data_IF_286752119753
#
_entry.id   IF_286752119753
#
_cell.length_a   1.000
_cell.length_b   1.000
_cell.length_c   1.000
_cell.angle_alpha   90.00
_cell.angle_beta   90.00
_cell.angle_gamma   90.00
#
_symmetry.space_group_name_H-M   'P 1'
#
loop_
_entity.id
_entity.type
_entity.pdbx_description
1 polymer ?
#
# COMPACT_ATOMS: atom_id res chain seq x y z
N UNK A 1 15.01 45.39 -40.70
CA UNK A 1 15.84 44.19 -39.66
C UNK A 1 15.22 44.17 -38.54
N UNK A 2 14.01 42.98 -38.13
CA UNK A 2 13.34 42.49 -37.16
C UNK A 2 14.08 41.63 -36.69
N UNK A 3 14.24 41.24 -35.58
CA UNK A 3 14.79 40.11 -35.16
C UNK A 3 13.84 39.40 -34.37
N UNK A 4 12.67 38.68 -35.17
CA UNK A 4 11.76 38.20 -34.40
C UNK A 4 12.50 36.93 -33.24
N UNK A 5 11.98 36.74 -32.10
CA UNK A 5 12.45 36.03 -30.83
C UNK A 5 11.40 35.03 -30.81
N UNK A 6 11.51 34.04 -31.69
CA UNK A 6 10.72 32.96 -31.34
C UNK A 6 10.78 32.27 -30.02
N UNK A 7 9.79 33.05 -29.21
CA UNK A 7 9.37 31.63 -28.40
C UNK A 7 9.05 30.41 -28.43
N UNK A 8 9.79 29.98 -28.32
CA UNK A 8 9.45 27.95 -28.34
C UNK A 8 8.84 27.93 -27.07
N UNK A 9 7.52 27.34 -27.52
CA UNK A 9 6.38 26.64 -26.48
C UNK A 9 7.22 25.29 -26.08
N UNK A 10 7.25 25.67 -25.06
CA UNK A 10 8.27 24.18 -24.76
C UNK A 10 6.75 23.16 -24.41
N UNK A 11 6.53 22.26 -25.35
CA UNK A 11 4.98 21.47 -25.36
C UNK A 11 5.71 20.70 -23.62
N UNK A 12 4.80 21.09 -23.05
CA UNK A 12 4.50 20.42 -21.46
C UNK A 12 4.95 18.79 -21.56
N UNK A 13 5.30 18.38 -20.71
CA UNK A 13 5.70 16.74 -21.06
C UNK A 13 3.96 15.77 -21.55
N UNK A 14 4.94 14.96 -22.05
CA UNK A 14 3.11 13.94 -22.60
C UNK A 14 2.46 13.89 -21.32
N UNK A 15 1.27 14.00 -21.07
CA UNK A 15 0.82 13.40 -19.83
C UNK A 15 -0.17 12.29 -20.49
N UNK A 16 0.12 11.58 -21.40
CA UNK A 16 -0.99 10.54 -22.11
C UNK A 16 -0.14 9.07 -21.85
N UNK A 17 0.99 9.14 -20.88
CA UNK A 17 1.59 8.20 -20.66
C UNK A 17 0.83 6.74 -19.83
N UNK A 18 -0.05 5.86 -20.35
CA UNK A 18 -0.72 4.45 -19.34
C UNK A 18 0.35 4.34 -18.68
N UNK A 19 -0.41 4.66 -17.56
CA UNK A 19 0.15 3.99 -16.03
C UNK A 19 -0.85 2.76 -15.20
N UNK A 20 -1.74 2.48 -15.85
CA UNK A 20 -2.53 0.86 -16.01
C UNK A 20 -3.23 0.44 -17.26
N UNK A 21 -3.54 -0.61 -17.25
CA UNK A 21 -4.67 -1.58 -17.87
C UNK A 21 -4.77 -2.64 -17.28
N UNK A 22 -6.40 -2.47 -17.65
CA UNK A 22 -7.11 -3.49 -17.33
C UNK A 22 -8.17 -4.47 -17.97
N UNK A 23 -8.13 -5.57 -17.99
CA UNK A 23 -8.90 -6.69 -18.82
C UNK A 23 -9.88 -7.60 -18.20
N UNK A 24 -10.10 -6.95 -16.84
CA UNK A 24 -11.02 -7.67 -16.14
C UNK A 24 -11.20 -9.31 -16.19
N UNK A 25 -9.90 -9.76 -16.59
CA UNK A 25 -9.66 -11.41 -16.91
C UNK A 25 -10.66 -11.58 -18.35
N UNK A 26 -10.81 -10.94 -18.95
CA UNK A 26 -10.79 -10.84 -20.77
C UNK A 26 -9.61 -10.79 -21.35
N UNK A 27 -9.44 -11.70 -22.76
CA UNK A 27 -8.16 -11.55 -23.58
C UNK A 27 -7.96 -10.02 -23.84
N UNK A 28 -8.72 -8.87 -23.66
CA UNK A 28 -8.41 -7.66 -24.66
C UNK A 28 -8.67 -6.94 -23.19
N UNK A 29 -7.39 -5.54 -23.32
CA UNK A 29 -7.65 -4.62 -22.69
C UNK A 29 -9.27 -4.05 -22.73
N UNK A 30 -9.45 -3.59 -21.39
CA UNK A 30 -10.87 -3.58 -21.74
C UNK A 30 -11.08 -1.28 -21.12
N UNK A 31 -9.70 -1.14 -19.95
CA UNK A 31 -9.71 0.01 -19.52
C UNK A 31 -8.01 0.56 -19.68
N UNK A 32 -7.78 1.51 -20.02
CA UNK A 32 -6.74 1.77 -20.06
C UNK A 32 -6.80 3.32 -18.96
N UNK A 33 -5.77 3.36 -18.34
CA UNK A 33 -5.82 4.75 -17.72
C UNK A 33 -4.13 5.11 -17.41
N UNK A 34 -4.76 6.49 -18.77
CA UNK A 34 -3.16 7.25 -18.24
C UNK A 34 -3.00 7.81 -17.21
N UNK A 35 -2.07 9.11 -17.39
CA UNK A 35 -1.13 9.54 -15.97
C UNK A 35 -2.34 10.73 -15.39
N UNK A 36 -2.90 11.54 -16.32
CA UNK A 36 -3.94 12.43 -16.25
C UNK A 36 -5.47 11.80 -15.84
N UNK A 37 -5.55 10.52 -16.57
CA UNK A 37 -6.77 10.42 -16.31
C UNK A 37 -6.78 9.59 -14.34
N UNK A 38 -5.44 8.88 -14.34
CA UNK A 38 -5.48 8.49 -12.83
C UNK A 38 -5.41 10.08 -12.05
N UNK A 39 -4.80 10.79 -12.01
CA UNK A 39 -5.04 12.14 -11.19
C UNK A 39 -6.77 12.69 -10.88
N UNK A 40 -6.92 12.41 -12.47
CA UNK A 40 -8.21 12.86 -12.05
C UNK A 40 -9.24 11.76 -12.11
N UNK A 41 -9.06 10.52 -11.43
CA UNK A 41 -9.94 9.88 -10.83
C UNK A 41 -11.20 9.81 -10.22
N UNK A 42 -12.35 9.89 -10.15
CA UNK A 42 -13.09 9.69 -9.08
C UNK A 42 -13.52 8.82 -8.39
N UNK A 43 -13.83 8.96 -6.98
CA UNK A 43 -14.33 8.22 -6.03
C UNK A 43 -15.23 7.06 -6.68
N UNK A 44 -16.21 7.61 -6.90
CA UNK A 44 -17.28 6.87 -8.00
C UNK A 44 -16.49 6.11 -8.91
N UNK A 45 -16.03 6.62 -10.24
CA UNK A 45 -15.18 5.58 -11.22
C UNK A 45 -14.31 4.59 -10.30
N UNK A 46 -13.45 4.63 -9.45
CA UNK A 46 -12.56 4.09 -8.86
C UNK A 46 -13.23 2.87 -7.53
N UNK A 47 -14.61 3.12 -7.23
CA UNK A 47 -15.24 2.16 -6.40
C UNK A 47 -16.30 1.52 -7.46
N UNK A 48 -16.46 2.19 -8.80
CA UNK A 48 -16.91 0.61 -9.86
C UNK A 48 -15.28 -0.19 -10.37
N UNK A 49 -14.57 0.33 -10.61
CA UNK A 49 -13.22 -0.34 -10.95
C UNK A 49 -12.90 -1.57 -10.33
N UNK A 50 -12.86 -0.91 -8.91
CA UNK A 50 -13.04 -2.31 -7.55
C UNK A 50 -13.84 -2.98 -7.17
N UNK A 51 -14.61 -2.79 -7.78
CA UNK A 51 -16.22 -3.45 -7.75
C UNK A 51 -16.47 -4.76 -8.85
N UNK A 52 -16.43 -3.96 -9.71
CA UNK A 52 -15.73 -5.22 -11.05
C UNK A 52 -14.91 -6.12 -10.63
N UNK A 53 -13.58 -5.93 -10.04
CA UNK A 53 -12.26 -6.70 -9.89
C UNK A 53 -12.91 -7.77 -9.02
N UNK A 54 -13.48 -7.22 -7.78
CA UNK A 54 -13.76 -7.78 -6.67
C UNK A 54 -15.17 -9.00 -6.70
N UNK A 55 -15.97 -8.23 -7.55
CA UNK A 55 -17.25 -9.21 -8.28
C UNK A 55 -16.45 -10.25 -9.28
N UNK A 56 -15.63 -10.40 -9.94
CA UNK A 56 -15.45 -11.30 -11.24
C UNK A 56 -14.56 -12.26 -9.73
N UNK A 57 -13.70 -11.63 -9.10
CA UNK A 57 -12.69 -12.80 -8.05
C UNK A 57 -13.53 -13.22 -7.43
N UNK A 58 -14.69 -13.19 -6.59
CA UNK A 58 -15.73 -13.70 -6.17
C UNK A 58 -16.29 -14.82 -7.11
N UNK A 59 -16.96 -14.53 -8.12
CA UNK A 59 -17.04 -15.38 -9.06
C UNK A 59 -16.30 -16.58 -9.69
N UNK A 60 -14.65 -16.21 -9.95
CA UNK A 60 -13.88 -17.33 -9.49
C UNK A 60 -13.75 -18.16 -8.61
N UNK A 61 -13.91 -17.53 -7.65
CA UNK A 61 -13.21 -18.44 -6.18
C UNK A 61 -14.66 -19.64 -6.03
N UNK A 62 -15.92 -19.35 -6.52
CA UNK A 62 -16.83 -20.33 -6.30
C UNK A 62 -16.90 -21.51 -7.52
N UNK A 63 -15.95 -20.51 -8.95
CA UNK A 63 -15.91 -21.79 -9.79
C UNK A 63 -14.12 -22.51 -9.66
N UNK A 64 -13.50 -22.31 -8.47
CA UNK A 64 -12.37 -22.77 -8.34
C UNK A 64 -12.39 -24.29 -8.09
N UNK A 65 -13.69 -25.42 -7.67
CA UNK A 65 -14.25 -26.54 -7.75
C UNK A 65 -14.37 -27.17 -8.82
N UNK A 66 -14.41 -26.36 -10.05
CA UNK A 66 -14.98 -27.23 -11.35
C UNK A 66 -13.68 -26.84 -12.34
N UNK A 67 -12.82 -26.12 -12.08
CA UNK A 67 -11.42 -26.00 -13.15
C UNK A 67 -10.64 -25.09 -12.35
N UNK A 68 -9.62 -25.98 -11.46
CA UNK A 68 -8.81 -24.77 -10.70
C UNK A 68 -7.65 -24.42 -11.26
N UNK A 69 -6.92 -24.88 -12.57
CA UNK A 69 -6.11 -24.53 -13.45
C UNK A 69 -6.13 -23.23 -13.96
N UNK A 70 -6.96 -22.95 -14.98
CA UNK A 70 -7.72 -22.45 -15.61
C UNK A 70 -8.10 -21.29 -14.95
N UNK A 71 -9.11 -21.05 -13.44
CA UNK A 71 -9.56 -20.45 -12.51
C UNK A 71 -8.21 -20.01 -11.83
N UNK A 72 -7.33 -20.18 -11.53
CA UNK A 72 -6.09 -20.13 -10.70
C UNK A 72 -5.56 -18.82 -11.66
N UNK A 73 -5.41 -18.85 -12.75
CA UNK A 73 -4.46 -18.26 -13.76
C UNK A 73 -5.37 -16.86 -13.93
N UNK A 74 -6.68 -17.17 -13.96
CA UNK A 74 -7.97 -15.87 -14.02
C UNK A 74 -7.98 -14.91 -12.52
N UNK A 75 -7.77 -15.45 -11.66
CA UNK A 75 -7.82 -15.10 -10.18
C UNK A 75 -6.02 -14.40 -9.91
N UNK A 76 -5.08 -14.86 -10.22
CA UNK A 76 -3.58 -14.25 -10.28
C UNK A 76 -3.79 -13.04 -11.64
N UNK A 77 -4.43 -12.90 -12.41
CA UNK A 77 -5.17 -11.78 -13.31
C UNK A 77 -5.19 -10.87 -12.73
N UNK A 78 -6.61 -10.92 -12.66
CA UNK A 78 -7.93 -10.36 -11.55
C UNK A 78 -7.01 -9.58 -9.78
N UNK A 79 -5.96 -10.30 -9.31
CA UNK A 79 -5.60 -9.97 -8.48
C UNK A 79 -4.64 -9.23 -8.91
N UNK A 80 -3.39 -9.43 -9.95
CA UNK A 80 -2.51 -8.26 -10.67
C UNK A 80 -3.41 -6.98 -10.87
N UNK A 81 -4.23 -7.20 -11.60
CA UNK A 81 -5.03 -6.02 -11.65
C UNK A 81 -5.35 -5.35 -10.41
N UNK A 82 -6.09 -5.19 -9.21
CA UNK A 82 -6.28 -5.08 -8.21
C UNK A 82 -5.42 -4.31 -7.62
N UNK A 83 -4.17 -4.86 -7.74
CA UNK A 83 -2.68 -4.55 -6.96
C UNK A 83 -2.63 -3.21 -7.52
N UNK A 84 -2.50 -2.72 -9.52
CA UNK A 84 -1.97 -2.20 -10.06
C UNK A 84 -2.54 -0.95 -9.90
N UNK A 85 -4.64 -1.04 -9.67
CA UNK A 85 -4.94 0.02 -9.43
C UNK A 85 -4.68 0.73 -8.00
N UNK A 86 -4.49 -0.30 -6.59
CA UNK A 86 -3.99 0.18 -5.39
C UNK A 86 -2.69 1.03 -6.02
N UNK A 87 -1.11 0.44 -6.73
CA UNK A 87 -0.27 0.95 -7.31
C UNK A 87 -0.37 2.54 -7.53
N UNK A 88 -1.56 2.39 -8.42
CA UNK A 88 -2.08 3.84 -9.52
C UNK A 88 -2.47 4.63 -8.58
N UNK A 89 -3.03 4.54 -7.50
CA UNK A 89 -3.98 5.33 -6.35
C UNK A 89 -3.09 5.79 -5.69
N UNK A 90 -1.46 4.77 -4.89
CA UNK A 90 -0.61 5.71 -4.33
C UNK A 90 0.47 6.52 -4.84
N UNK A 91 0.68 6.40 -6.36
CA UNK A 91 1.60 7.15 -7.14
C UNK A 91 0.45 8.06 -7.94
N UNK A 92 -0.68 8.45 -7.99
CA UNK A 92 -0.95 9.12 -8.45
C UNK A 92 -2.42 9.86 -8.11
N UNK A 93 -3.37 9.42 -6.74
CA UNK A 93 -4.59 9.35 -6.25
C UNK A 93 -4.57 9.40 -4.95
N UNK A 94 -3.54 9.49 -3.62
CA UNK A 94 -3.59 8.92 -2.34
C UNK A 94 -4.89 9.41 -1.50
N UNK A 95 -5.71 10.34 -2.29
CA UNK A 95 -6.46 11.00 -1.59
C UNK A 95 -8.08 10.04 -1.92
N UNK A 96 -7.95 9.37 -3.15
CA UNK A 96 -8.70 8.54 -3.34
C UNK A 96 -8.23 6.76 -2.73
N UNK A 97 -6.97 6.81 -2.37
CA UNK A 97 -6.43 5.44 -1.81
C UNK A 97 -6.98 5.24 -0.76
N UNK A 98 -7.17 6.41 0.08
CA UNK A 98 -7.51 6.43 1.45
C UNK A 98 -8.88 6.68 1.62
N UNK A 99 -9.73 7.03 0.82
CA UNK A 99 -10.89 7.03 0.52
C UNK A 99 -11.79 5.71 0.73
N UNK A 100 -10.71 4.89 -0.70
CA UNK A 100 -10.97 3.23 -0.85
C UNK A 100 -11.01 2.33 0.12
N UNK A 101 -10.31 2.46 1.30
CA UNK A 101 -10.55 1.96 2.31
C UNK A 101 -11.57 2.12 3.49
N UNK A 102 -12.06 3.62 3.62
CA UNK A 102 -12.70 4.06 4.43
C UNK A 102 -14.29 3.73 3.81
N UNK A 103 -14.36 3.60 2.59
CA UNK A 103 -15.92 3.93 1.71
C UNK A 103 -16.62 3.04 2.04
N UNK A 104 -18.07 2.69 1.82
CA UNK A 104 -18.75 1.54 1.41
C UNK A 104 -19.12 1.95 -0.07
N UNK A 105 -18.15 1.19 -0.72
CA UNK A 105 -17.82 0.88 -2.24
C UNK A 105 -19.16 0.10 -2.92
N UNK A 106 -20.36 -0.29 -2.04
CA UNK A 106 -21.52 -0.08 -2.28
C UNK A 106 -22.68 1.09 -2.81
N UNK A 107 -22.18 2.00 -1.86
CA UNK A 107 -22.83 3.44 -1.67
C UNK A 107 -22.15 4.84 -1.73
N UNK A 108 -21.08 4.91 -2.50
CA UNK A 108 -19.94 5.71 -2.49
C UNK A 108 -20.37 6.85 -1.98
N UNK A 109 -21.02 7.55 -2.29
CA UNK A 109 -21.95 8.83 -2.32
C UNK A 109 -23.10 9.39 -1.11
N UNK A 110 -23.17 8.04 -0.41
CA UNK A 110 -23.93 8.15 0.74
C UNK A 110 -23.10 8.76 1.76
N UNK A 111 -23.72 9.34 2.52
CA UNK A 111 -23.42 9.97 3.81
C UNK A 111 -22.61 9.14 4.46
N UNK A 112 -21.18 9.26 4.76
CA UNK A 112 -20.94 7.63 5.74
C UNK A 112 -21.61 8.19 7.43
N UNK A 113 -22.61 7.00 7.16
CA UNK A 113 -22.92 6.64 8.71
C UNK A 113 -21.71 6.26 9.15
N UNK A 114 -21.74 6.84 10.50
CA UNK A 114 -20.39 6.35 11.24
C UNK A 114 -20.77 4.58 11.94
N UNK A 115 -21.07 3.83 10.99
CA UNK A 115 -21.33 2.42 10.66
C UNK A 115 -20.74 2.11 11.74
N UNK A 116 -21.79 1.41 12.64
CA UNK A 116 -20.62 1.12 14.33
C UNK A 116 -20.69 -0.54 14.08
N UNK A 117 -20.31 -0.74 13.34
CA UNK A 117 -20.23 -2.54 12.93
C UNK A 117 -19.05 -2.16 12.28
N UNK A 118 -17.99 -3.01 13.31
CA UNK A 118 -16.49 -3.21 12.96
C UNK A 118 -16.44 -4.20 12.19
N UNK A 119 -15.56 -4.25 11.26
CA UNK A 119 -15.05 -5.18 10.35
C UNK A 119 -14.97 -6.61 11.05
N UNK A 120 -15.30 -7.62 11.02
CA UNK A 120 -15.07 -9.08 11.22
C UNK A 120 -13.62 -9.30 11.03
N UNK A 121 -12.76 -8.76 11.51
CA UNK A 121 -11.34 -9.49 11.27
C UNK A 121 -11.01 -10.60 11.30
N UNK A 122 -11.54 -11.49 12.39
CA UNK A 122 -10.84 -12.71 12.86
C UNK A 122 -12.00 -13.41 11.16
N UNK A 123 -12.82 -13.21 11.09
CA UNK A 123 -13.57 -14.01 10.01
C UNK A 123 -13.19 -13.66 8.65
N UNK A 124 -12.40 -12.80 8.16
CA UNK A 124 -11.42 -12.72 7.11
C UNK A 124 -10.25 -13.26 6.99
N UNK A 125 -9.71 -13.04 8.28
CA UNK A 125 -8.31 -14.16 8.21
C UNK A 125 -8.52 -15.61 8.54
N UNK A 126 -9.66 -16.00 8.81
CA UNK A 126 -10.20 -17.32 8.83
C UNK A 126 -10.45 -17.67 7.68
N UNK A 127 -10.77 -16.80 6.61
CA UNK A 127 -11.41 -16.77 5.34
C UNK A 127 -10.42 -17.21 4.10
N UNK A 128 -9.11 -16.49 4.64
CA UNK A 128 -7.99 -16.48 4.16
C UNK A 128 -7.27 -17.49 4.12
N UNK A 129 -7.67 -18.75 5.27
CA UNK A 129 -7.02 -19.87 5.13
C UNK A 129 -5.18 -19.95 4.66
N UNK A 130 -4.14 -18.95 6.06
CA UNK A 130 -3.09 -18.40 6.36
C UNK A 130 -2.21 -20.07 6.48
N UNK A 131 -1.45 -20.21 5.99
CA UNK A 131 -0.76 -21.39 6.20
C UNK A 131 0.65 -20.29 7.86
N UNK A 132 0.91 -21.79 8.47
CA UNK A 132 1.78 -21.07 9.61
C UNK A 132 3.05 -20.16 9.19
N UNK A 133 3.84 -20.70 8.40
CA UNK A 133 4.68 -19.90 8.14
C UNK A 133 4.76 -18.68 7.18
N UNK A 134 3.27 -18.43 6.19
CA UNK A 134 3.31 -17.41 5.82
C UNK A 134 2.08 -16.21 7.02
N UNK A 135 1.51 -16.89 8.53
CA UNK A 135 1.35 -15.66 9.08
C UNK A 135 2.39 -15.37 9.97
N UNK A 136 3.61 -16.11 9.91
CA UNK A 136 4.66 -15.89 10.48
C UNK A 136 5.64 -14.78 10.11
N UNK A 137 5.60 -14.74 8.44
CA UNK A 137 5.90 -13.94 7.90
C UNK A 137 5.23 -12.57 7.69
N UNK A 138 3.88 -12.28 7.88
CA UNK A 138 3.08 -11.57 8.31
C UNK A 138 3.36 -10.76 9.42
N UNK A 139 3.55 -11.25 10.27
CA UNK A 139 3.94 -11.05 11.64
C UNK A 139 4.92 -10.23 11.75
N UNK A 140 5.65 -10.61 11.28
CA UNK A 140 7.59 -10.17 11.21
C UNK A 140 7.39 -8.86 9.54
N UNK A 141 6.62 -8.94 8.48
CA UNK A 141 6.68 -7.93 8.36
C UNK A 141 5.94 -6.35 8.56
N UNK A 142 5.03 -6.66 9.43
CA UNK A 142 4.65 -5.90 10.67
C UNK A 142 5.67 -5.10 11.45
N UNK A 143 6.31 -6.11 12.28
CA UNK A 143 7.13 -5.49 12.53
C UNK A 143 7.87 -4.97 12.18
N UNK A 144 8.74 -5.16 11.29
CA UNK A 144 9.59 -4.69 10.43
C UNK A 144 9.19 -2.96 10.40
N UNK A 145 7.82 -3.29 9.48
CA UNK A 145 7.39 -2.00 9.28
C UNK A 145 6.71 -0.80 10.46
N UNK A 146 6.72 -1.40 11.41
CA UNK A 146 5.97 -0.54 12.58
C UNK A 146 7.44 0.16 13.25
N UNK A 147 8.58 -0.69 13.48
CA UNK A 147 10.16 0.01 13.52
C UNK A 147 10.50 0.77 12.35
N UNK A 148 10.14 0.56 11.27
CA UNK A 148 10.84 1.83 10.33
C UNK A 148 9.71 3.08 10.36
N UNK A 149 8.12 3.15 10.59
CA UNK A 149 7.40 4.11 11.07
C UNK A 149 7.70 4.97 12.66
N UNK A 150 8.78 4.08 13.53
CA UNK A 150 9.19 4.66 14.91
C UNK A 150 10.00 5.11 14.51
N UNK A 151 11.48 4.79 13.54
CA UNK A 151 12.18 5.99 13.42
C UNK A 151 11.76 7.54 12.50
N UNK A 152 10.77 6.73 11.51
CA UNK A 152 9.90 8.20 11.18
C UNK A 152 9.60 9.25 11.95
N UNK A 153 8.52 8.35 12.44
CA UNK A 153 7.84 9.19 13.37
C UNK A 153 9.06 9.99 14.49
N UNK A 154 9.99 9.42 14.75
CA UNK A 154 11.25 10.22 15.73
C UNK A 154 12.07 11.31 14.84
N UNK A 155 12.51 10.95 13.73
CA UNK A 155 12.58 12.22 12.62
C UNK A 155 11.41 13.32 12.85
N UNK A 156 10.36 12.89 12.35
CA UNK A 156 9.54 13.94 12.32
C UNK A 156 9.44 15.15 13.23
N UNK A 157 9.61 14.17 14.56
CA UNK A 157 9.05 14.78 15.79
C UNK A 157 9.80 16.00 15.92
N UNK A 158 11.72 15.59 15.95
CA UNK A 158 12.57 16.44 15.71
C UNK A 158 12.77 17.27 15.08
N UNK A 159 12.31 16.95 13.59
CA UNK A 159 11.91 18.29 12.47
C UNK A 159 10.81 19.29 12.88
N UNK A 160 9.90 18.78 13.41
CA UNK A 160 8.62 19.93 14.39
C UNK A 160 8.95 20.44 15.47
N UNK A 161 9.90 20.06 16.18
CA UNK A 161 10.74 20.43 17.54
C UNK A 161 11.57 21.85 16.94
N UNK A 162 12.46 21.77 15.85
CA UNK A 162 13.19 22.01 14.90
C UNK A 162 12.79 23.43 14.66
N UNK A 163 11.66 22.86 13.96
CA UNK A 163 10.74 24.61 13.02
C UNK A 163 9.89 25.46 14.21
N UNK A 164 9.46 24.51 15.24
CA UNK A 164 9.29 25.52 16.27
C UNK A 164 9.92 26.83 16.92
N UNK A 165 11.26 25.90 17.42
CA UNK A 165 12.37 27.05 17.93
C UNK A 165 12.91 28.02 17.00
N UNK A 166 11.87 28.16 15.34
CA UNK A 166 12.69 29.33 14.69
C UNK A 166 11.48 30.51 15.22
N UNK A 167 10.55 29.78 15.04
CA UNK A 167 9.65 30.98 15.16
C UNK A 167 9.13 31.49 16.68
N UNK A 168 10.39 30.98 18.36
CA UNK A 168 10.52 32.01 19.09
C UNK A 168 11.29 32.73 19.31
N UNK A 169 12.36 33.18 18.21
CA UNK A 169 13.10 34.41 17.85
C UNK A 169 12.37 35.42 16.88
N UNK A 170 12.61 36.57 18.09
CA UNK A 170 12.14 37.82 17.64
C UNK A 170 13.46 39.23 16.92
N UNK A 171 12.49 39.76 16.03
CA UNK A 171 12.63 40.84 15.63
C UNK A 171 14.53 41.56 14.96
N UNK A 172 15.00 40.76 14.51
CA UNK A 172 16.59 41.71 13.53
C UNK A 172 15.78 41.39 11.48
N UNK A 173 15.56 42.81 11.06
CA UNK A 173 15.65 42.12 9.64
C UNK A 173 16.27 41.45 8.64
N UNK A 174 17.65 41.43 9.20
CA UNK A 174 18.70 41.24 8.66
C UNK A 174 18.88 39.10 9.08
N UNK A 175 18.39 39.09 10.25
CA UNK A 175 17.66 37.63 10.44
C UNK A 175 16.60 36.68 9.87
N UNK A 176 15.75 37.77 9.55
CA UNK A 176 14.93 37.01 9.09
C UNK A 176 14.74 36.52 7.79
N UNK A 177 15.73 36.99 6.73
CA UNK A 177 15.75 35.99 5.37
C UNK A 177 16.67 34.75 5.69
N UNK A 178 17.29 34.62 6.86
CA UNK A 178 18.32 33.57 6.96
C UNK A 178 17.04 32.50 7.74
N UNK A 179 16.85 32.87 8.52
CA UNK A 179 15.45 32.22 9.35
C UNK A 179 14.21 31.48 8.29
N UNK A 180 13.72 32.16 7.35
CA UNK A 180 12.92 32.00 6.41
C UNK A 180 13.82 30.66 5.36
N UNK A 181 14.50 30.42 5.12
CA UNK A 181 15.57 29.78 4.41
C UNK A 181 15.49 28.66 5.35
N UNK A 182 15.65 28.96 6.07
CA UNK A 182 16.05 27.36 7.25
C UNK A 182 14.58 27.12 7.71
N UNK A 183 13.70 27.80 7.68
CA UNK A 183 12.04 27.33 8.30
C UNK A 183 11.51 26.68 6.81
N UNK A 184 11.70 27.12 5.41
CA UNK A 184 11.87 26.19 4.47
C UNK A 184 12.24 25.37 4.13
N UNK A 185 13.99 25.21 4.09
CA UNK A 185 14.52 23.52 4.11
C UNK A 185 13.79 22.89 5.53
N UNK A 186 13.23 23.11 6.50
CA UNK A 186 13.17 22.12 7.74
C UNK A 186 11.49 21.57 6.84
N UNK A 187 10.63 22.58 6.37
CA UNK A 187 9.52 22.16 5.77
C UNK A 187 9.48 21.14 4.47
N UNK A 188 10.45 21.53 3.69
CA UNK A 188 10.79 20.46 2.47
C UNK A 188 10.91 18.87 3.60
N UNK A 189 11.57 19.05 4.27
CA UNK A 189 12.73 17.62 5.23
C UNK A 189 11.54 17.15 5.54
N UNK A 190 10.24 17.74 5.99
CA UNK A 190 9.43 17.11 6.80
C UNK A 190 8.07 16.99 6.02
N UNK A 191 7.92 16.92 4.60
CA UNK A 191 7.27 16.92 3.40
C UNK A 191 8.32 15.46 2.84
N UNK A 192 9.53 15.27 2.33
CA UNK A 192 10.15 14.36 2.44
C UNK A 192 10.22 13.02 3.65
N UNK A 193 9.99 13.22 4.86
CA UNK A 193 9.58 12.49 5.63
C UNK A 193 8.32 11.84 5.72
N UNK A 194 7.15 12.91 5.54
CA UNK A 194 6.00 12.61 5.26
C UNK A 194 5.39 11.20 3.99
N UNK A 195 6.57 11.63 2.61
CA UNK A 195 6.54 10.83 1.68
C UNK A 195 7.23 9.78 1.74
N UNK A 196 7.97 9.48 2.45
CA UNK A 196 9.04 8.61 3.56
C UNK A 196 7.91 7.29 4.17
N UNK A 197 7.14 7.76 4.85
CA UNK A 197 6.43 6.98 5.33
C UNK A 197 5.34 6.71 4.86
N UNK A 198 4.61 7.09 3.65
CA UNK A 198 4.08 7.11 3.04
C UNK A 198 4.25 5.62 1.76
N UNK A 199 5.67 5.80 1.12
CA UNK A 199 6.60 4.59 0.26
C UNK A 199 6.88 3.64 1.05
N UNK A 200 7.10 4.13 2.63
CA UNK A 200 7.60 2.76 3.37
C UNK A 200 6.06 1.85 3.63
N UNK A 201 4.79 2.18 4.01
CA UNK A 201 3.23 1.78 4.18
C UNK A 201 3.29 0.78 2.36
N UNK A 202 3.36 1.56 1.75
CA UNK A 202 3.22 0.74 0.40
C UNK A 202 3.43 -0.51 0.17
N UNK A 203 5.57 0.01 0.16
CA UNK A 203 6.14 -1.23 0.09
C UNK A 203 5.73 -2.50 0.44
N UNK A 204 5.66 -2.13 2.24
CA UNK A 204 5.52 -3.66 3.03
C UNK A 204 4.35 -4.06 2.26
N UNK A 205 3.09 -3.33 2.44
CA UNK A 205 1.66 -3.59 1.84
C UNK A 205 1.61 -4.38 0.50
N UNK A 206 2.40 -3.77 -0.53
CA UNK A 206 2.84 -4.49 -1.85
C UNK A 206 4.10 -5.51 -1.61
N UNK A 207 4.81 -6.16 -0.80
CA UNK A 207 5.21 -6.76 -0.57
C UNK A 207 4.48 -8.14 -0.10
N UNK A 208 3.22 -7.83 1.07
CA UNK A 208 2.37 -8.74 1.43
C UNK A 208 1.52 -9.44 0.48
N UNK A 209 1.18 -8.55 -0.65
CA UNK A 209 0.26 -9.32 -1.92
C UNK A 209 1.01 -9.95 -2.78
N UNK A 210 2.59 -9.61 -3.39
CA UNK A 210 2.75 -10.15 -4.20
C UNK A 210 4.12 -11.10 -3.62
N UNK A 211 4.82 -11.36 -2.47
CA UNK A 211 5.56 -11.94 -2.38
C UNK A 211 5.09 -13.16 -0.95
N UNK A 212 4.38 -12.69 -0.20
CA UNK A 212 3.44 -13.30 1.39
C UNK A 212 2.85 -14.34 1.05
N UNK A 213 1.49 -13.80 0.51
CA UNK A 213 -0.03 -14.19 0.31
C UNK A 213 0.09 -14.64 -1.46
N UNK A 214 -0.76 -15.85 -1.21
CA UNK A 214 -0.68 -16.41 -3.01
C UNK A 214 -2.11 -15.72 -3.36
N UNK A 215 -1.83 -15.66 -5.06
CA UNK A 215 -3.20 -15.09 -5.24
C UNK A 215 -4.59 -15.42 -4.98
N UNK A 216 -5.09 -16.57 -4.68
CA UNK A 216 -6.14 -16.84 -4.13
C UNK A 216 -6.51 -16.21 -2.70
N UNK A 217 -5.46 -16.49 -2.16
CA UNK A 217 -5.27 -15.55 -0.50
C UNK A 217 -5.82 -14.27 -0.78
N UNK A 218 -5.38 -13.52 -2.07
CA UNK A 218 -5.01 -12.11 -1.82
C UNK A 218 -6.43 -12.13 -2.31
N UNK A 219 -7.18 -12.64 -3.11
CA UNK A 219 -8.76 -12.77 -4.04
C UNK A 219 -9.88 -12.82 -2.46
N UNK A 220 -9.28 -13.82 -1.94
CA UNK A 220 -10.41 -14.30 -0.55
C UNK A 220 -10.55 -12.99 0.26
N UNK A 221 -9.29 -12.48 0.50
CA UNK A 221 -9.32 -11.32 1.25
C UNK A 221 -9.74 -10.05 0.64
N UNK A 222 -9.34 -9.58 -0.37
CA UNK A 222 -10.25 -8.27 -1.05
C UNK A 222 -11.75 -9.23 -1.24
N UNK A 223 -12.41 -10.28 -1.42
CA UNK A 223 -13.63 -10.20 -1.30
C UNK A 223 -14.46 -10.37 -0.13
N UNK A 224 -14.22 -10.92 1.10
CA UNK A 224 -14.19 -10.90 2.25
C UNK A 224 -14.01 -9.39 2.96
N UNK A 225 -13.63 -8.56 2.22
CA UNK A 225 -13.47 -7.07 2.97
C UNK A 225 -14.50 -6.43 2.07
N UNK A 226 -15.53 -6.58 1.24
CA UNK A 226 -16.38 -6.08 0.97
C UNK A 226 -17.90 -6.12 2.01
N UNK A 227 -18.40 -4.91 1.80
CA UNK A 227 -18.68 -3.88 1.04
C UNK A 227 -17.39 -2.74 1.47
N UNK A 228 -16.44 -2.98 2.26
CA UNK A 228 -15.26 -2.09 2.39
C UNK A 228 -14.21 -1.96 1.78
N UNK A 229 -13.42 -1.41 1.68
CA UNK A 229 -11.99 -1.26 1.22
C UNK A 229 -10.92 -1.85 1.83
N UNK A 230 -10.08 -3.08 1.01
CA UNK A 230 -9.08 -3.65 2.49
C UNK A 230 -7.87 -2.75 2.99
N UNK A 231 -7.99 -3.17 4.29
CA UNK A 231 -6.97 -2.50 5.40
C UNK A 231 -6.14 -3.56 6.10
N UNK A 232 -5.26 -3.81 4.94
CA UNK A 232 -3.80 -4.77 5.29
C UNK A 232 -3.33 -4.30 6.96
N UNK A 233 -3.52 -3.15 7.65
CA UNK A 233 -3.02 -2.90 9.11
C UNK A 233 -3.51 -2.92 9.75
N UNK A 234 -4.90 -2.96 9.75
CA UNK A 234 -6.05 -3.82 10.80
C UNK A 234 -6.07 -5.33 10.77
N UNK A 235 -5.88 -5.50 9.47
CA UNK A 235 -5.98 -7.38 9.44
C UNK A 235 -5.06 -7.41 10.12
N UNK A 236 -3.29 -7.06 10.52
CA UNK A 236 -1.64 -7.52 10.43
C UNK A 236 -2.02 -7.12 11.86
N UNK A 237 -3.21 -6.35 12.29
CA UNK A 237 -3.45 -6.29 14.07
C UNK A 237 -3.81 -6.88 14.25
N UNK A 238 -4.80 -7.79 14.05
CA UNK A 238 -5.86 -8.75 14.47
C UNK A 238 -5.22 -9.58 14.48
N UNK A 239 -4.00 -10.25 13.58
CA UNK A 239 -3.61 -11.33 13.62
C UNK A 239 -2.25 -11.27 14.73
N UNK A 240 -1.76 -9.95 14.75
CA UNK A 240 -0.79 -9.75 15.85
C UNK A 240 -1.38 -10.04 17.63
N UNK A 241 -2.76 -9.86 17.45
CA UNK A 241 -3.62 -10.25 18.85
C UNK A 241 -3.75 -11.33 19.40
N UNK A 242 -3.99 -12.22 17.72
CA UNK A 242 -4.42 -13.25 18.21
C UNK A 242 -2.89 -14.30 18.48
N UNK A 243 -2.02 -13.77 18.14
CA UNK A 243 -0.98 -14.58 18.02
C UNK A 243 0.04 -14.25 19.15
N UNK A 244 -0.63 -13.65 20.23
CA UNK A 244 0.06 -12.62 21.67
C UNK A 244 1.10 -11.74 21.07
N UNK A 245 1.55 -10.83 20.29
CA UNK A 245 2.24 -9.95 20.05
C UNK A 245 2.25 -8.46 20.08
N UNK A 246 3.35 -7.63 20.25
CA UNK A 246 3.63 -6.62 21.13
C UNK A 246 2.48 -5.74 20.20
N UNK A 247 1.93 -4.49 21.27
CA UNK A 247 1.21 -3.74 20.21
C UNK A 247 1.90 -2.87 19.95
N UNK A 248 0.71 -2.34 18.85
CA UNK A 248 1.35 -0.96 17.82
C UNK A 248 2.00 -0.04 18.84
N UNK A 249 1.75 0.35 19.82
CA UNK A 249 2.03 1.20 20.65
C UNK A 249 3.90 0.87 21.15
N UNK A 250 3.87 -0.15 21.42
CA UNK A 250 4.99 -0.84 22.49
C UNK A 250 5.99 -0.80 20.80
N UNK A 251 5.99 -1.53 19.55
CA UNK A 251 6.78 -1.65 18.80
C UNK A 251 7.08 -0.09 18.34
N UNK A 252 6.17 0.60 18.02
CA UNK A 252 6.61 2.34 17.84
C UNK A 252 7.24 2.68 19.08
N UNK A 253 7.02 3.01 20.01
CA UNK A 253 7.96 3.43 21.14
C UNK A 253 9.30 2.82 21.51
N UNK A 254 9.74 1.04 21.45
CA UNK A 254 10.83 0.12 21.25
C UNK A 254 11.54 1.31 20.57
N UNK A 255 10.61 1.44 19.08
CA UNK A 255 12.04 1.90 17.48
C UNK A 255 12.46 3.34 17.77
N UNK A 256 11.76 4.39 18.56
CA UNK A 256 11.98 5.72 18.88
C UNK A 256 13.28 5.98 19.47
N UNK A 257 14.74 6.60 18.52
CA UNK A 257 16.00 6.36 19.32
C UNK A 257 15.40 7.15 20.35
N UNK A 258 16.70 6.86 21.55
CA UNK A 258 16.99 7.95 22.63
C UNK A 258 15.68 7.89 24.22
N UNK A 259 14.34 6.74 23.60
CA UNK A 259 13.97 6.51 24.95
C UNK A 259 14.30 5.40 25.68
N UNK A 260 15.08 4.52 24.96
CA UNK A 260 15.51 3.16 26.14
C UNK A 260 16.73 3.59 27.16
N UNK A 261 17.33 5.24 26.79
CA UNK A 261 18.33 5.61 28.10
C UNK A 261 18.27 6.62 29.14
N UNK A 262 16.59 6.53 28.88
CA UNK A 262 15.67 7.90 30.58
C UNK A 262 15.21 7.11 30.76
N UNK A 263 14.79 5.72 31.14
CA UNK A 263 14.14 5.00 31.72
C UNK A 263 14.90 3.99 32.51
N UNK A 264 16.06 4.14 32.47
CA UNK A 264 17.51 3.18 33.23
C UNK A 264 17.80 4.13 34.37
N UNK A 265 17.40 5.40 34.78
CA UNK A 265 18.20 6.23 35.36
C UNK A 265 17.69 6.94 36.68
N UNK A 266 16.61 6.20 37.24
CA UNK A 266 15.66 6.79 37.98
C UNK A 266 15.30 6.35 39.34
N UNK A 267 15.72 5.45 39.51
CA UNK A 267 16.15 3.99 40.75
C UNK A 267 17.43 3.72 41.26
N UNK A 268 17.72 4.57 41.82
CA UNK A 268 18.69 4.90 42.72
C UNK A 268 19.58 5.56 43.84
N UNK A 269 18.69 5.54 44.84
CA UNK A 269 19.47 6.36 45.90
C UNK A 269 18.89 5.18 47.12
N UNK A 270 19.88 4.22 47.42
CA UNK A 270 19.30 3.60 48.82
C UNK A 270 20.51 2.30 48.31
N UNK A 271 21.27 2.21 49.18
CA UNK A 271 21.97 0.94 48.94
C UNK A 271 22.07 -0.01 50.03
N UNK A 272 22.34 -1.32 49.23
CA UNK A 272 22.39 -2.44 49.92
C UNK A 272 23.23 -3.66 49.42
N UNK A 273 24.57 -3.77 49.67
CA UNK A 273 25.54 -4.58 49.36
C UNK A 273 24.84 -6.28 49.54
N UNK A 274 24.48 -6.99 48.78
CA UNK A 274 24.57 -8.25 48.55
C UNK A 274 25.22 -9.14 47.36
N UNK A 275 25.71 -9.83 47.24
CA UNK A 275 27.02 -10.26 46.40
C UNK A 275 25.26 -11.36 45.82
N UNK A 276 25.58 -11.81 44.32
CA UNK A 276 25.13 -12.99 43.60
C UNK A 276 24.35 -12.79 42.55
N UNK A 277 24.33 -12.84 41.30
CA UNK A 277 23.69 -13.79 40.24
C UNK A 277 23.76 -13.35 38.76
N UNK A 278 24.50 -14.15 37.73
CA UNK A 278 23.94 -14.38 36.85
C UNK A 278 24.14 -13.63 35.90
N UNK A 279 25.25 -12.67 34.77
CA UNK A 279 25.37 -12.84 33.70
C UNK A 279 24.66 -13.08 32.61
N UNK A 280 23.05 -13.05 32.59
CA UNK A 280 22.67 -13.65 31.71
C UNK A 280 22.30 -13.01 30.50
N UNK A 281 22.80 -12.57 29.67
CA UNK A 281 23.70 -12.69 28.25
C UNK A 281 22.02 -12.99 27.45
N UNK A 282 21.04 -11.87 27.66
CA UNK A 282 20.04 -12.03 26.84
C UNK A 282 20.61 -11.94 24.89
N UNK A 283 20.91 -12.74 24.51
CA UNK A 283 20.97 -13.02 23.00
C UNK A 283 19.51 -12.45 22.31
N UNK A 284 19.81 -11.17 21.91
CA UNK A 284 18.74 -10.28 21.04
C UNK A 284 18.20 -11.57 20.09
N UNK A 285 17.19 -12.50 20.48
CA UNK A 285 16.68 -12.98 19.24
C UNK A 285 17.04 -13.00 17.94
N UNK A 286 17.91 -13.42 17.17
CA UNK A 286 18.54 -13.02 16.03
C UNK A 286 17.17 -13.39 15.22
N UNK A 287 15.81 -12.89 15.12
CA UNK A 287 14.97 -12.93 14.02
C UNK A 287 15.59 -12.84 12.68
N UNK A 288 15.77 -13.45 11.48
CA UNK A 288 16.23 -12.99 10.49
C UNK A 288 15.34 -11.78 10.09
N UNK A 289 16.21 -10.59 9.78
CA UNK A 289 15.54 -9.55 9.39
C UNK A 289 14.52 -10.23 8.18
N UNK A 290 13.67 -9.82 8.52
CA UNK A 290 12.75 -9.70 7.19
C UNK A 290 12.95 -9.32 5.71
N UNK A 291 13.02 -10.44 4.92
CA UNK A 291 14.08 -10.30 3.49
C UNK A 291 12.50 -9.36 2.77
N UNK A 292 11.82 -8.51 3.49
CA UNK A 292 11.46 -7.23 2.33
C UNK A 292 12.72 -6.70 2.54
N UNK A 293 13.40 -6.51 1.11
CA UNK A 293 14.64 -5.84 1.15
C UNK A 293 14.75 -4.34 1.45
N UNK A 294 15.41 -3.13 1.10
CA UNK A 294 15.21 -2.07 1.90
C UNK A 294 14.18 -0.84 1.11
N UNK A 295 13.30 -0.92 1.71
CA UNK A 295 12.46 -0.12 1.44
C UNK A 295 12.15 1.53 1.01
N UNK A 296 13.62 1.85 0.93
CA UNK A 296 14.37 3.03 0.46
C UNK A 296 14.41 2.93 -1.09
N UNK A 297 14.89 1.43 -1.80
CA UNK A 297 14.82 1.69 -3.33
C UNK A 297 13.24 1.94 -3.65
N UNK A 298 12.52 1.82 -2.78
CA UNK A 298 10.71 2.30 -3.50
C UNK A 298 11.01 4.18 -3.64
N UNK A 299 11.87 5.00 -3.06
CA UNK A 299 11.84 6.11 -3.33
C UNK A 299 13.00 6.58 -4.24
N UNK A 300 13.20 5.12 -4.74
CA UNK A 300 13.78 5.67 -6.28
C UNK A 300 13.39 5.02 -7.35
N UNK A 301 12.54 4.23 -7.22
CA UNK A 301 11.79 3.53 -8.58
C UNK A 301 10.21 3.05 -8.12
N UNK A 302 9.56 3.39 -9.07
CA UNK A 302 8.01 3.02 -9.00
C UNK A 302 7.95 1.38 -8.22
N UNK A 303 7.26 1.46 -7.54
CA UNK A 303 6.55 0.21 -6.81
C UNK A 303 6.30 -1.06 -8.13
N UNK A 304 5.46 -0.18 -9.05
CA UNK A 304 5.26 -1.11 -10.49
C UNK A 304 6.71 -1.46 -10.65
N UNK A 305 7.64 -1.55 -9.93
CA UNK A 305 8.94 -2.44 -11.14
C UNK A 305 9.58 -2.62 -10.09
N UNK A 306 10.05 -2.23 -8.71
CA UNK A 306 9.98 -3.10 -7.48
C UNK A 306 9.61 -4.35 -7.74
N UNK A 307 7.78 -4.35 -7.45
CA UNK A 307 7.54 -5.57 -7.06
C UNK A 307 6.59 -5.90 -8.46
N UNK A 308 6.86 -5.79 -9.64
CA UNK A 308 6.66 -6.08 -11.22
C UNK A 308 6.53 -7.55 -10.95
N UNK A 309 5.71 -8.26 -10.98
CA UNK A 309 5.96 -9.45 -11.01
C UNK A 309 6.36 -9.97 -12.45
N UNK A 310 7.53 -11.07 -12.32
CA UNK A 310 8.23 -11.12 -13.60
C UNK A 310 7.00 -11.74 -14.60
N UNK A 311 6.41 -10.39 -15.44
CA UNK A 311 5.44 -10.88 -16.74
C UNK A 311 5.99 -12.63 -16.99
N UNK A 312 5.93 -13.61 -16.66
CA UNK A 312 6.05 -14.43 -17.08
C UNK A 312 5.63 -14.05 -18.81
N UNK A 313 6.63 -14.22 -19.62
CA UNK A 313 6.23 -13.99 -21.10
C UNK A 313 5.11 -14.68 -21.31
N UNK A 314 3.62 -14.94 -21.75
CA UNK A 314 2.60 -16.13 -21.49
C UNK A 314 3.24 -17.09 -22.27
N UNK A 315 2.82 -17.88 -22.15
CA UNK A 315 2.25 -19.46 -23.42
C UNK A 315 2.01 -18.59 -24.48
N UNK A 316 2.29 -18.47 -25.84
CA UNK A 316 1.97 -17.67 -26.64
C UNK A 316 0.18 -18.43 -26.87
N UNK A 317 -0.52 -17.57 -26.48
CA UNK A 317 -1.84 -17.94 -26.90
C UNK A 317 -1.60 -17.86 -28.61
N UNK A 318 -1.63 -18.71 -28.99
CA UNK A 318 -2.13 -18.88 -30.49
C UNK A 318 -2.94 -18.27 -31.10
N UNK A 319 -3.02 -17.97 -32.37
CA UNK A 319 -3.86 -17.13 -32.48
C UNK A 319 -5.28 -17.80 -32.40
N UNK A 320 -5.74 -17.03 -31.50
CA UNK A 320 -7.34 -17.52 -31.28
C UNK A 320 -8.12 -17.55 -32.51
N UNK A 321 -9.00 -19.13 -32.48
CA UNK A 321 -10.01 -19.17 -33.66
C UNK A 321 -10.59 -18.01 -34.51
N UNK A 322 -9.92 -17.40 -35.41
CA UNK A 322 -10.49 -16.43 -36.35
C UNK A 322 -11.98 -16.11 -35.98
N UNK A 323 -12.55 -15.26 -35.10
CA UNK A 323 -13.95 -15.26 -35.38
C UNK A 323 -14.62 -14.76 -37.07
N UNK A 324 -14.95 -16.14 -37.12
CA UNK A 324 -15.72 -15.57 -38.47
C UNK A 324 -16.85 -14.80 -38.28
N UNK A 325 -16.38 -14.22 -39.46
CA UNK A 325 -17.77 -12.79 -39.26
C UNK A 325 -19.24 -13.63 -39.41
N UNK A 326 -20.05 -13.08 -38.44
CA UNK A 326 -21.52 -13.64 -39.02
C UNK A 326 -22.28 -13.35 -39.78
N UNK A 327 -22.24 -14.00 -41.13
CA UNK A 327 -23.23 -13.51 -42.21
C UNK A 327 -24.53 -13.99 -41.57
N UNK A 328 -25.38 -12.73 -40.97
CA UNK A 328 -27.12 -13.46 -40.85
C UNK A 328 -27.60 -13.99 -42.39
N UNK A 329 -27.90 -14.83 -42.35
CA UNK A 329 -28.53 -16.02 -43.60
C UNK A 329 -30.13 -15.21 -43.80
N UNK A 330 -30.33 -15.14 -44.99
CA UNK A 330 -31.68 -14.47 -45.21
C UNK A 330 -32.79 -15.77 -44.62
N UNK A 331 -33.80 -15.50 -44.51
CA UNK A 331 -34.72 -16.13 -43.83
C UNK A 331 -35.66 -16.11 -45.24
N UNK A 332 -35.40 -17.38 -45.30
CA UNK A 332 -36.78 -17.88 -46.32
C UNK A 332 -38.02 -17.99 -46.26
N UNK A 333 -38.82 -17.19 -46.17
CA UNK A 333 -40.51 -17.31 -45.37
C UNK A 333 -40.80 -18.81 -46.54
N UNK A 334 -41.67 -19.50 -45.67
CA UNK A 334 -43.07 -20.17 -46.37
C UNK A 334 -43.79 -19.77 -47.01
N UNK A 335 -43.81 -20.52 -48.04
CA UNK A 335 -45.71 -20.34 -49.02
C UNK A 335 -46.59 -20.51 -48.12
#
# INVERSE_FOLDING_TARGET
>A
MGAGAGSGEQEAPDNDEVVATFCFGEAAPQLLLTQREARALSVNAMANIWKILVHKMAWCLDQMAFAPMDIQLLIESLVHEAIALMWVLVEHNLRNLNTLVTINIETPTAPQSSSSDPRDWPAILAAMQLQEGQAEQLLATRRTLLHEFGILFAERDRLWVQLQNIEDVEESTEGAMTRFAEAAGLMERLRANVNSLHTCRSFHISYIYTRVLSPVQVARYLVACMPMGPDMLSLLTCLAIQSDEPSTDELLRAARPGTAAMSGASSGSGASSGAGASSGSGASSGLPPCLAGDWRQALEQPLRVLHAWPHRAGPPFGPGPTQQPFIPRPMSGPM
#
